data_IF_951994989574
#
_entry.id   IF_951994989574
#
_cell.length_a   1.000
_cell.length_b   1.000
_cell.length_c   1.000
_cell.angle_alpha   90.00
_cell.angle_beta   90.00
_cell.angle_gamma   90.00
#
_symmetry.space_group_name_H-M   'P 1'
#
loop_
_entity.id
_entity.type
_entity.pdbx_description
1 polymer ?
#
# COMPACT_ATOMS: atom_id res chain seq x y z
N UNK A 1 -11.23 -18.75 -6.15
CA UNK A 1 -11.36 -18.68 -7.82
C UNK A 1 -10.14 -17.79 -8.19
N UNK A 2 -9.63 -17.98 -9.37
CA UNK A 2 -8.09 -16.64 -9.59
C UNK A 2 -8.90 -15.77 -10.29
N UNK A 3 -8.27 -14.51 -9.64
CA UNK A 3 -8.04 -13.34 -10.61
C UNK A 3 -7.49 -13.61 -11.54
N UNK A 4 -8.08 -13.43 -13.13
CA UNK A 4 -7.40 -12.97 -14.15
C UNK A 4 -7.41 -11.92 -15.03
N UNK A 5 -6.77 -10.86 -14.34
CA UNK A 5 -6.48 -9.58 -14.74
C UNK A 5 -5.17 -8.87 -14.01
N UNK A 6 -5.34 -7.48 -14.50
CA UNK A 6 -4.03 -6.80 -14.86
C UNK A 6 -4.68 -5.70 -13.89
N UNK A 7 -4.07 -5.50 -13.06
CA UNK A 7 -4.38 -3.72 -12.60
C UNK A 7 -3.34 -2.53 -12.94
N UNK A 8 -4.05 -0.96 -12.93
CA UNK A 8 -3.04 -0.76 -13.23
C UNK A 8 -3.81 0.51 -11.67
N UNK A 9 -2.34 0.91 -11.47
CA UNK A 9 -2.86 2.02 -10.02
C UNK A 9 -2.04 2.97 -10.90
N UNK A 10 -3.03 4.80 -10.66
CA UNK A 10 -2.43 6.03 -10.41
C UNK A 10 -1.61 6.00 -12.08
N UNK A 11 -0.21 6.84 -11.89
CA UNK A 11 0.74 7.29 -13.51
C UNK A 11 0.66 8.91 -13.30
N UNK A 12 1.41 8.89 -14.48
CA UNK A 12 1.54 10.61 -14.94
C UNK A 12 1.00 10.59 -16.02
N UNK A 13 0.10 11.54 -16.52
CA UNK A 13 -0.06 12.01 -17.96
C UNK A 13 -0.12 13.18 -18.17
N UNK A 14 0.17 13.98 -18.95
CA UNK A 14 0.54 15.00 -19.44
C UNK A 14 1.16 16.47 -18.52
N UNK A 15 1.92 15.59 -17.49
CA UNK A 15 2.65 16.18 -16.60
C UNK A 15 1.66 16.89 -15.15
N UNK A 16 0.93 15.71 -14.80
CA UNK A 16 -0.21 15.17 -13.74
C UNK A 16 -0.23 14.03 -13.53
N UNK A 17 -0.24 13.93 -12.00
CA UNK A 17 -0.66 12.42 -11.47
C UNK A 17 -2.19 12.03 -11.85
N UNK A 18 -2.26 10.82 -12.35
CA UNK A 18 -2.82 10.17 -12.30
C UNK A 18 -3.64 9.26 -11.51
N UNK A 19 -4.72 9.88 -11.00
CA UNK A 19 -5.41 9.08 -9.67
C UNK A 19 -6.50 7.85 -10.14
N UNK A 20 -6.44 7.06 -10.81
CA UNK A 20 -7.19 6.12 -10.86
C UNK A 20 -7.13 4.90 -10.95
N UNK A 21 -7.74 3.93 -10.74
CA UNK A 21 -7.29 2.24 -11.15
C UNK A 21 -7.87 2.05 -11.88
N UNK A 22 -7.42 1.21 -12.59
CA UNK A 22 -7.87 0.57 -13.78
C UNK A 22 -7.92 -0.92 -13.71
N UNK A 23 -8.65 -1.94 -14.49
CA UNK A 23 -8.52 -3.03 -14.87
C UNK A 23 -8.80 -3.73 -15.70
N UNK A 24 -7.92 -4.26 -16.04
CA UNK A 24 -7.59 -5.08 -17.66
C UNK A 24 -8.10 -6.70 -17.11
N UNK A 25 -9.01 -7.14 -17.82
CA UNK A 25 -9.75 -8.26 -17.89
C UNK A 25 -9.17 -9.16 -18.91
N UNK A 26 -8.40 -10.44 -18.88
CA UNK A 26 -7.78 -11.53 -19.66
C UNK A 26 -8.87 -12.01 -20.44
N UNK A 27 -10.05 -12.31 -19.91
CA UNK A 27 -10.86 -13.08 -20.60
C UNK A 27 -11.37 -12.38 -21.70
N UNK A 28 -11.94 -10.89 -21.51
CA UNK A 28 -12.69 -10.21 -22.53
C UNK A 28 -12.22 -9.66 -23.02
N UNK A 29 -10.54 -9.14 -22.71
CA UNK A 29 -9.79 -7.86 -23.88
C UNK A 29 -10.07 -6.64 -23.10
N UNK A 30 -10.41 -6.49 -22.07
CA UNK A 30 -11.16 -4.99 -22.05
C UNK A 30 -11.01 -4.27 -20.52
N UNK A 31 -10.56 -3.05 -21.14
CA UNK A 31 -10.29 -2.02 -19.80
C UNK A 31 -11.78 -1.97 -18.85
N UNK A 32 -11.63 -1.67 -18.10
CA UNK A 32 -12.61 -0.87 -17.02
C UNK A 32 -12.03 -0.22 -15.95
N UNK A 33 -12.37 0.98 -15.89
CA UNK A 33 -12.14 1.93 -14.69
C UNK A 33 -13.08 1.30 -13.70
N UNK A 34 -12.23 1.67 -12.10
CA UNK A 34 -12.15 0.65 -10.67
C UNK A 34 -13.30 2.01 -10.32
N UNK A 35 -11.43 2.78 -10.41
CA UNK A 35 -11.76 4.20 -9.45
C UNK A 35 -11.92 5.27 -10.37
N UNK A 36 -12.36 6.46 -10.34
CA UNK A 36 -12.18 7.27 -11.38
C UNK A 36 -11.72 8.69 -10.49
N UNK A 37 -11.12 9.64 -10.63
CA UNK A 37 -10.68 10.52 -9.74
C UNK A 37 -11.71 11.59 -9.62
N UNK A 38 -12.31 12.36 -8.25
CA UNK A 38 -13.43 13.55 -9.14
C UNK A 38 -12.92 14.20 -9.60
N UNK A 39 -13.61 15.06 -10.26
CA UNK A 39 -14.01 16.34 -11.12
C UNK A 39 -13.02 17.33 -11.06
N UNK A 40 -11.93 17.68 -11.49
CA UNK A 40 -11.05 18.88 -10.91
C UNK A 40 -12.55 20.26 -10.62
N UNK A 41 -12.13 20.94 -9.76
CA UNK A 41 -13.05 22.29 -9.28
C UNK A 41 -12.77 23.06 -10.29
N UNK A 42 -14.31 23.61 -10.24
CA UNK A 42 -13.95 24.79 -11.42
C UNK A 42 -12.91 25.78 -10.95
N UNK A 43 -13.03 26.85 -11.52
CA UNK A 43 -12.09 27.99 -11.69
C UNK A 43 -12.00 28.70 -10.22
N UNK A 44 -11.71 29.30 -9.56
CA UNK A 44 -11.79 30.05 -8.69
C UNK A 44 -12.14 29.82 -6.62
N UNK A 45 -12.16 28.04 -6.95
CA UNK A 45 -12.46 27.53 -6.11
C UNK A 45 -11.29 26.27 -5.57
N UNK A 46 -10.29 27.31 -4.67
CA UNK A 46 -9.02 26.25 -3.97
C UNK A 46 -9.78 25.01 -2.92
N UNK A 47 -9.48 23.99 -3.42
CA UNK A 47 -9.30 22.43 -2.74
C UNK A 47 -8.96 23.03 -1.48
N UNK A 48 -9.97 23.04 -0.32
CA UNK A 48 -10.28 22.42 0.86
C UNK A 48 -10.26 21.15 0.78
N UNK A 49 -10.23 20.23 0.23
CA UNK A 49 -9.97 18.78 0.17
C UNK A 49 -9.32 18.37 1.23
N UNK A 50 -9.73 17.82 2.21
CA UNK A 50 -9.09 16.97 3.81
C UNK A 50 -7.92 15.93 2.99
N UNK A 51 -7.52 15.46 3.45
CA UNK A 51 -6.42 14.60 3.34
C UNK A 51 -7.27 13.04 2.68
N UNK A 52 -8.48 12.74 3.42
CA UNK A 52 -8.64 12.03 2.98
C UNK A 52 -9.61 11.93 1.70
N UNK A 53 -9.99 12.95 1.40
CA UNK A 53 -10.56 13.30 -0.20
C UNK A 53 -9.32 13.27 -1.71
N UNK A 54 -8.17 13.48 -1.07
CA UNK A 54 -7.41 13.73 -2.47
C UNK A 54 -7.21 12.11 -3.19
N UNK A 55 -7.63 12.33 -4.58
CA UNK A 55 -7.20 11.26 -5.39
C UNK A 55 -5.63 10.38 -5.12
N UNK A 56 -4.99 9.02 -5.74
CA UNK A 56 -4.13 8.40 -5.52
C UNK A 56 -2.77 9.60 -5.82
N UNK A 57 -1.94 9.92 -4.58
CA UNK A 57 -0.66 10.54 -4.94
C UNK A 57 0.55 9.63 -6.36
N UNK A 58 1.49 10.14 -5.92
CA UNK A 58 3.34 9.19 -6.10
C UNK A 58 2.67 7.86 -5.78
N UNK A 59 2.64 6.63 -6.08
CA UNK A 59 2.44 5.28 -5.49
C UNK A 59 3.59 5.00 -5.09
N UNK A 60 4.01 4.63 -4.08
CA UNK A 60 5.21 3.85 -3.27
C UNK A 60 5.50 2.60 -3.46
N UNK A 61 3.97 1.50 -3.15
CA UNK A 61 3.60 0.07 -3.45
C UNK A 61 2.26 -0.14 -3.98
N UNK A 62 2.29 -1.26 -4.01
CA UNK A 62 0.93 -1.63 -4.38
C UNK A 62 0.72 -3.33 -3.74
N UNK A 63 -0.25 -3.89 -3.11
CA UNK A 63 -0.30 -5.31 -3.00
C UNK A 63 -2.06 -5.34 -3.44
N UNK A 64 -2.06 -6.82 -4.10
CA UNK A 64 -4.06 -7.20 -3.92
C UNK A 64 -4.04 -8.64 -3.29
N UNK A 65 -5.26 -8.22 -2.43
CA UNK A 65 -5.48 -9.65 -2.13
C UNK A 65 -6.49 -10.42 -3.01
N UNK A 66 -6.48 -11.32 -3.36
CA UNK A 66 -7.26 -12.38 -3.94
C UNK A 66 -8.51 -12.73 -3.37
N UNK A 67 -8.61 -13.37 -2.15
CA UNK A 67 -9.58 -13.39 -1.19
C UNK A 67 -10.78 -12.34 -0.88
N UNK A 68 -9.89 -11.45 -0.53
CA UNK A 68 -11.01 -9.93 -0.51
C UNK A 68 -11.61 -9.22 -1.64
N UNK A 69 -10.36 -9.62 -2.96
CA UNK A 69 -10.70 -8.36 -4.10
C UNK A 69 -10.47 -6.97 -3.56
N UNK A 70 -9.17 -7.29 -2.97
CA UNK A 70 -8.90 -5.56 -2.60
C UNK A 70 -7.53 -5.04 -2.82
N UNK A 71 -7.04 -4.25 -3.35
CA UNK A 71 -6.55 -3.63 -3.80
C UNK A 71 -5.34 -2.24 -2.03
N UNK A 72 -4.47 -2.70 -1.44
CA UNK A 72 -3.81 -2.00 -1.04
C UNK A 72 -2.84 -1.33 -1.29
N UNK A 73 -3.19 0.32 -1.65
CA UNK A 73 -2.27 1.51 -1.96
C UNK A 73 -1.35 2.14 -1.05
N UNK A 74 0.01 2.34 -1.29
CA UNK A 74 0.77 3.44 -0.01
C UNK A 74 1.08 4.32 -1.08
N UNK A 75 0.49 5.32 -1.08
CA UNK A 75 0.93 7.01 -1.64
C UNK A 75 1.43 7.70 -0.99
N UNK A 76 1.93 8.70 -1.43
CA UNK A 76 2.42 9.83 -1.55
C UNK A 76 1.79 11.05 -1.71
N UNK A 77 1.12 11.93 -0.90
CA UNK A 77 0.44 13.38 -1.59
C UNK A 77 1.52 14.73 -0.77
N UNK A 78 1.02 15.52 -1.58
CA UNK A 78 1.30 16.98 -1.01
C UNK A 78 0.59 17.66 -1.27
N UNK A 79 -0.16 18.10 0.59
CA UNK A 79 -0.52 19.46 0.44
C UNK A 79 -0.14 20.79 1.28
N UNK A 80 -0.03 21.37 0.20
CA UNK A 80 0.77 22.94 0.80
C UNK A 80 1.62 22.60 0.85
N UNK A 81 2.47 22.25 2.33
CA UNK A 81 4.03 22.26 2.15
C UNK A 81 4.14 21.15 2.93
N UNK A 82 3.03 20.22 3.11
CA UNK A 82 3.38 19.03 3.80
C UNK A 82 3.44 17.86 2.98
N UNK A 83 4.05 16.88 3.11
CA UNK A 83 3.94 15.28 2.34
C UNK A 83 3.41 14.59 3.54
N UNK A 84 2.42 13.59 3.15
CA UNK A 84 1.26 12.68 4.38
C UNK A 84 1.54 11.41 2.90
N UNK A 85 2.00 10.56 3.94
CA UNK A 85 1.80 8.95 3.26
C UNK A 85 0.57 8.55 3.68
N UNK A 86 0.09 7.60 2.86
CA UNK A 86 -1.01 6.74 3.31
C UNK A 86 -1.16 5.43 2.57
N UNK A 87 -2.20 4.47 3.49
CA UNK A 87 -2.51 3.53 3.19
C UNK A 87 -4.15 3.82 2.72
N UNK A 88 -4.11 3.46 1.13
CA UNK A 88 -5.57 3.89 0.69
C UNK A 88 -6.16 1.82 0.11
N UNK A 89 -7.35 1.95 0.86
CA UNK A 89 -7.81 0.75 0.22
C UNK A 89 -8.78 0.59 -1.25
N UNK A 90 -8.96 0.29 -2.28
CA UNK A 90 -9.63 -0.08 -3.19
C UNK A 90 -10.36 -1.36 -3.08
N UNK A 91 -11.47 -1.03 -2.69
CA UNK A 91 -12.34 -2.29 -3.34
C UNK A 91 -12.84 -2.50 -4.75
N UNK A 92 -12.25 -3.64 -5.32
CA UNK A 92 -12.79 -3.78 -6.29
C UNK A 92 -14.27 -4.00 -6.60
N UNK A 93 -15.06 -4.78 -6.15
CA UNK A 93 -16.21 -5.20 -6.58
C UNK A 93 -17.16 -4.16 -6.34
N UNK A 94 -16.79 -3.12 -5.53
CA UNK A 94 -17.91 -2.28 -4.91
C UNK A 94 -17.74 -1.14 -5.70
N UNK A 95 -16.21 -0.86 -6.43
CA UNK A 95 -15.86 0.01 -6.86
C UNK A 95 -15.49 1.33 -6.45
N UNK A 96 -15.20 1.21 -4.99
CA UNK A 96 -14.93 2.26 -4.10
C UNK A 96 -13.37 2.59 -3.66
N UNK A 97 -12.78 3.45 -3.33
CA UNK A 97 -11.81 3.58 -2.22
C UNK A 97 -11.94 4.53 -1.52
N UNK A 98 -10.88 4.27 -0.60
CA UNK A 98 -10.77 4.86 1.29
C UNK A 98 -9.59 4.86 1.44
N UNK A 99 -9.70 6.02 2.25
CA UNK A 99 -8.18 5.92 3.11
C UNK A 99 -8.44 5.09 4.07
N UNK A 100 -7.48 4.45 4.37
CA UNK A 100 -7.36 3.01 5.51
C UNK A 100 -6.61 4.41 6.79
N UNK A 101 -5.66 4.62 6.20
CA UNK A 101 -5.18 5.92 7.05
C UNK A 101 -3.89 6.34 6.74
N UNK A 102 -3.97 7.57 7.02
CA UNK A 102 -2.47 8.16 7.08
C UNK A 102 -1.39 8.21 7.98
N UNK A 103 -0.83 7.67 7.18
CA UNK A 103 0.28 6.70 8.25
C UNK A 103 1.52 8.08 8.83
N UNK A 104 1.71 8.32 10.04
CA UNK A 104 3.04 8.87 10.12
C UNK A 104 3.70 8.01 9.63
N UNK A 105 4.36 7.78 8.35
CA UNK A 105 5.55 7.04 7.22
C UNK A 105 6.45 8.63 6.84
N UNK A 106 6.76 9.67 7.78
CA UNK A 106 7.34 10.92 7.67
C UNK A 106 8.95 10.46 7.68
N UNK A 107 9.28 10.78 6.17
CA UNK A 107 11.05 10.79 6.36
C UNK A 107 11.63 9.91 6.46
N UNK A 108 10.96 8.61 7.73
CA UNK A 108 11.99 7.57 7.87
C UNK A 108 12.37 6.44 6.91
N UNK A 109 11.56 6.22 5.52
CA UNK A 109 11.55 5.10 4.93
C UNK A 109 12.18 6.04 3.65
N UNK A 110 13.35 5.08 2.52
CA UNK A 110 13.86 5.12 1.18
C UNK A 110 12.84 4.57 0.26
N UNK A 111 12.53 3.17 0.95
CA UNK A 111 11.68 2.34 0.34
C UNK A 111 10.69 1.90 0.75
N UNK A 112 9.81 1.94 0.31
CA UNK A 112 8.06 0.67 0.92
C UNK A 112 8.35 -0.36 0.24
N UNK A 113 7.43 -1.31 0.51
CA UNK A 113 6.82 -2.19 -0.18
C UNK A 113 5.95 -2.79 0.66
N UNK A 114 4.53 -3.66 0.02
CA UNK A 114 3.61 -4.24 0.57
C UNK A 114 3.54 -5.69 0.15
N UNK A 115 2.73 -6.39 0.34
CA UNK A 115 2.26 -7.72 0.64
C UNK A 115 1.51 -8.68 1.26
N UNK A 116 0.71 -9.20 0.73
CA UNK A 116 -0.64 -10.11 1.78
C UNK A 116 -0.06 -11.58 2.39
N UNK A 117 -0.81 -11.38 3.49
CA UNK A 117 -0.43 -12.50 4.31
C UNK A 117 -1.61 -13.81 3.55
N UNK A 118 -1.45 -15.33 4.22
CA UNK A 118 -2.23 -15.80 4.08
C UNK A 118 -3.58 -15.36 4.40
N UNK A 119 -3.43 -15.44 5.97
CA UNK A 119 -4.76 -14.72 6.71
C UNK A 119 -5.12 -13.54 6.34
N UNK A 120 -5.20 -12.48 5.16
CA UNK A 120 -6.07 -11.64 4.64
C UNK A 120 -5.25 -10.44 5.27
N UNK A 121 -3.98 -10.94 6.17
CA UNK A 121 -2.98 -9.23 6.84
C UNK A 121 -2.39 -9.02 5.58
N UNK A 122 -1.90 -7.51 6.43
CA UNK A 122 -0.94 -7.44 5.27
C UNK A 122 0.18 -6.61 5.41
N UNK A 123 1.29 -6.47 4.86
CA UNK A 123 2.52 -6.82 5.64
C UNK A 123 3.24 -5.43 4.72
N UNK A 124 3.34 -4.10 5.79
CA UNK A 124 4.24 -3.27 4.87
C UNK A 124 5.72 -3.27 5.38
N UNK A 125 6.38 -3.21 4.68
CA UNK A 125 8.42 -3.46 4.68
C UNK A 125 8.66 -1.69 4.30
N UNK A 126 9.29 -1.03 5.04
CA UNK A 126 10.20 0.22 5.35
C UNK A 126 11.20 0.49 5.56
N UNK A 127 12.43 0.25 3.85
CA UNK A 127 13.92 0.76 4.38
C UNK A 127 14.25 1.78 5.17
N UNK A 128 14.84 1.60 6.15
CA UNK A 128 15.57 3.01 7.18
C UNK A 128 16.65 3.48 6.48
N UNK A 129 17.22 4.23 6.74
CA UNK A 129 18.89 4.55 6.60
C UNK A 129 19.78 3.31 7.26
N UNK A 130 20.96 3.45 6.88
CA UNK A 130 21.68 2.59 7.41
C UNK A 130 21.41 0.70 7.17
N UNK A 131 20.55 0.71 5.70
CA UNK A 131 20.35 -0.74 5.44
C UNK A 131 19.95 -1.32 6.88
N UNK A 132 18.87 -0.71 7.66
CA UNK A 132 17.87 -1.17 8.45
C UNK A 132 16.17 -1.37 7.80
N UNK A 133 15.95 -2.21 8.30
CA UNK A 133 14.05 -2.41 7.87
C UNK A 133 13.38 -2.39 9.09
N UNK A 134 12.06 -2.18 9.01
CA UNK A 134 10.67 -2.77 9.54
C UNK A 134 9.90 -3.23 9.10
N UNK A 135 8.92 -4.43 9.43
CA UNK A 135 8.01 -4.57 8.54
C UNK A 135 6.78 -4.21 9.53
N UNK A 136 5.71 -4.15 9.29
CA UNK A 136 4.45 -4.24 10.00
C UNK A 136 3.80 -4.67 9.60
N UNK A 137 3.10 -5.92 10.21
CA UNK A 137 1.82 -6.55 9.95
C UNK A 137 0.91 -6.02 10.71
N UNK A 138 -0.81 -5.58 9.72
CA UNK A 138 -2.06 -5.31 9.83
C UNK A 138 -3.11 -5.34 9.31
N UNK A 139 -4.28 -5.27 9.71
CA UNK A 139 -5.33 -5.50 9.02
C UNK A 139 -6.27 -4.40 8.75
N UNK A 140 -6.83 -4.66 7.59
CA UNK A 140 -7.84 -3.43 7.32
C UNK A 140 -9.60 -3.86 6.68
N UNK A 141 -9.75 -4.29 8.62
CA UNK A 141 -11.60 -4.48 8.54
C UNK A 141 -12.06 -3.30 8.04
N UNK A 142 -13.61 -3.82 7.63
CA UNK A 142 -14.20 -3.19 6.74
C UNK A 142 -15.20 -1.75 7.16
N UNK A 143 -14.28 -1.23 8.61
CA UNK A 143 -14.38 0.00 8.73
C UNK A 143 -13.31 1.25 8.81
N UNK A 144 -12.38 0.61 7.72
CA UNK A 144 -11.28 1.66 7.38
C UNK A 144 -10.51 1.85 8.81
N UNK A 145 -10.60 1.31 10.31
CA UNK A 145 -9.50 1.60 10.96
C UNK A 145 -8.09 0.42 10.82
N UNK A 146 -7.02 0.69 11.36
CA UNK A 146 -5.97 -0.11 10.81
C UNK A 146 -6.43 -0.86 12.40
N UNK A 147 -5.94 -1.96 12.18
CA UNK A 147 -5.70 -2.64 13.38
C UNK A 147 -4.39 -3.91 12.97
N UNK A 148 -3.66 -3.27 13.75
CA UNK A 148 -1.99 -3.59 13.91
C UNK A 148 -1.79 -4.62 14.42
N UNK A 149 -1.53 -5.79 14.16
CA UNK A 149 -0.79 -7.20 14.43
C UNK A 149 0.61 -7.36 15.21
N UNK A 150 1.31 -6.34 14.72
CA UNK A 150 3.05 -6.27 15.45
C UNK A 150 4.02 -6.24 14.40
N UNK A 151 4.84 -5.80 14.89
CA UNK A 151 6.22 -5.48 14.45
C UNK A 151 7.35 -6.36 13.87
N UNK A 152 7.91 -6.34 13.31
CA UNK A 152 9.08 -7.36 12.69
C UNK A 152 10.29 -5.75 12.78
N UNK A 153 11.32 -6.79 12.86
CA UNK A 153 13.16 -5.41 12.97
C UNK A 153 14.25 -6.21 12.30
N UNK A 154 14.98 -5.68 11.59
CA UNK A 154 15.94 -6.28 10.82
C UNK A 154 17.11 -5.26 10.28
N UNK A 155 18.40 -5.81 9.84
CA UNK A 155 18.76 -5.45 8.91
C UNK A 155 19.39 -6.24 7.34
N UNK A 156 19.77 -5.52 6.91
CA UNK A 156 20.07 -5.55 5.25
C UNK A 156 19.13 -4.55 4.49
N UNK A 157 19.22 -4.28 2.96
CA UNK A 157 18.76 -3.52 2.23
C UNK A 157 17.85 -4.86 1.41
N UNK A 158 16.22 -3.83 1.39
CA UNK A 158 15.20 -4.75 0.87
C UNK A 158 15.74 -4.31 -0.49
N UNK A 159 15.82 -5.40 -1.57
CA UNK A 159 16.21 -6.01 -2.52
C UNK A 159 15.24 -6.29 -3.58
N UNK A 160 13.71 -6.48 -3.19
CA UNK A 160 12.58 -6.64 -4.18
C UNK A 160 11.86 -6.53 -3.46
N UNK A 161 10.26 -6.53 -3.63
CA UNK A 161 9.07 -6.78 -3.12
C UNK A 161 9.05 -8.35 -2.33
N UNK A 162 9.02 -7.80 -1.65
CA UNK A 162 8.38 -9.36 -0.25
C UNK A 162 7.41 -9.74 -0.94
N UNK A 163 7.28 -11.22 -0.85
CA UNK A 163 6.20 -11.94 -2.04
C UNK A 163 6.05 -13.32 -0.40
N UNK A 164 4.32 -13.51 -0.65
CA UNK A 164 3.94 -14.65 0.35
C UNK A 164 4.13 -16.14 -0.04
N UNK A 165 5.05 -17.10 0.55
CA UNK A 165 5.09 -18.47 0.31
C UNK A 165 4.15 -19.22 1.36
N UNK A 166 2.81 -20.03 1.01
CA UNK A 166 2.56 -20.51 1.80
C UNK A 166 1.94 -19.77 3.08
N UNK A 167 2.76 -19.70 4.10
CA UNK A 167 1.97 -19.41 5.42
C UNK A 167 3.17 -18.14 5.68
N UNK A 168 3.62 -17.88 5.57
CA UNK A 168 4.97 -16.57 5.20
C UNK A 168 5.13 -16.18 4.22
N UNK A 169 6.21 -14.61 4.76
CA UNK A 169 6.50 -14.11 3.98
C UNK A 169 7.95 -14.14 3.51
N UNK A 170 8.47 -14.28 2.64
CA UNK A 170 9.98 -14.17 2.28
C UNK A 170 10.52 -12.73 1.87
N UNK A 171 11.20 -12.25 2.10
CA UNK A 171 12.22 -10.52 2.22
C UNK A 171 13.33 -10.72 1.73
N UNK A 172 13.37 -10.15 0.13
CA UNK A 172 14.97 -10.77 -0.24
C UNK A 172 15.40 -9.21 0.05
N UNK A 173 16.71 -9.44 1.06
CA UNK A 173 17.82 -8.54 0.97
C UNK A 173 19.11 -8.73 0.79
N UNK A 174 20.01 -7.61 0.76
CA UNK A 174 21.13 -7.59 0.68
C UNK A 174 21.39 -7.29 1.87
N UNK A 175 22.86 -8.26 2.67
CA UNK A 175 23.62 -7.93 3.74
C UNK A 175 24.78 -8.84 4.13
N UNK A 176 25.60 -7.35 4.24
CA UNK A 176 27.19 -7.64 3.91
C UNK A 176 27.53 -8.06 2.51
N UNK A 177 26.56 -7.17 1.66
CA UNK A 177 27.14 -7.16 0.13
C UNK A 177 26.38 -8.80 -0.77
N UNK A 178 25.49 -9.74 0.12
CA UNK A 178 25.69 -10.54 -0.32
C UNK A 178 23.63 -10.82 -0.12
N UNK A 179 23.82 -11.47 -1.31
CA UNK A 179 22.03 -11.34 -1.18
C UNK A 179 21.66 -12.96 -0.48
N UNK A 180 20.53 -12.44 0.49
CA UNK A 180 19.81 -13.38 1.24
C UNK A 180 18.13 -13.15 1.32
N UNK A 181 17.58 -13.95 1.94
CA UNK A 181 16.28 -14.20 2.24
C UNK A 181 15.87 -14.20 3.69
N UNK A 182 15.10 -13.41 4.05
CA UNK A 182 14.38 -13.76 5.38
C UNK A 182 13.36 -14.00 5.47
N UNK A 183 12.64 -15.36 6.24
CA UNK A 183 11.31 -15.32 6.13
C UNK A 183 10.65 -15.15 7.36
N UNK A 184 9.47 -14.46 7.24
CA UNK A 184 8.35 -13.99 8.33
C UNK A 184 7.39 -14.77 8.36
N UNK A 185 6.89 -15.46 9.43
CA UNK A 185 6.06 -15.61 9.83
C UNK A 185 4.73 -14.98 10.56
N UNK A 186 3.74 -15.55 10.87
CA UNK A 186 2.81 -14.63 12.01
C UNK A 186 3.74 -14.30 13.44
N UNK A 187 4.20 -15.15 14.12
CA UNK A 187 5.14 -15.09 14.94
C UNK A 187 5.71 -14.01 15.21
N UNK A 188 6.27 -13.92 14.05
CA UNK A 188 7.64 -12.72 14.27
C UNK A 188 7.09 -11.69 14.58
N UNK A 189 6.22 -11.07 14.39
CA UNK A 189 5.25 -9.88 14.06
C UNK A 189 5.13 -9.51 16.06
N UNK A 190 5.30 -8.97 17.10
CA UNK A 190 4.98 -8.55 17.89
C UNK A 190 4.72 -7.42 18.41
N UNK A 191 3.73 -7.53 19.28
CA UNK A 191 3.47 -5.69 20.40
C UNK A 191 2.28 -5.30 18.77
N UNK A 192 1.60 -5.75 18.93
CA UNK A 192 0.38 -5.24 18.32
C UNK A 192 -1.05 -5.08 18.96
N UNK A 193 -2.25 -4.27 18.71
CA UNK A 193 -2.80 -3.91 19.55
C UNK A 193 -3.91 -2.68 18.28
N UNK A 194 -5.02 -2.88 18.93
CA UNK A 194 -5.78 -1.25 18.03
C UNK A 194 -4.95 0.05 18.37
N UNK A 195 -4.55 0.80 17.09
CA UNK A 195 -4.04 2.14 17.65
C UNK A 195 -5.34 3.10 17.94
N UNK A 196 -5.39 3.53 19.09
CA UNK A 196 -6.47 4.65 19.26
C UNK A 196 -5.51 6.01 19.51
N UNK A 197 -5.90 6.67 18.39
CA UNK A 197 -5.54 7.86 17.63
C UNK A 197 -4.22 8.35 17.76
N UNK A 198 -3.29 9.06 16.78
CA UNK A 198 -2.62 9.60 16.64
C UNK A 198 -3.00 11.16 16.46
#
# INVERSE_FOLDING_TARGET
MTEQAVFVIGGKAFGSSIGDVSRYDLMTGEWQRIITPPPPLPPGLTNTWSVDEQPLGTILAATYDVATRRIIVADEVTIGKKTHRRFIEVDVDRRFQRIAFAAPVTGAYSRIALTVMPDGTFVMFGQRPGNAWDGVRFALPFLGIVDWRGWARGTGEIMENPFRVADHVVVPLRLAGLPQAVTLTPADFTGGGPCVGF
#
